data_IF_719816172968
#
_entry.id   IF_719816172968
#
_cell.length_a   1.000
_cell.length_b   1.000
_cell.length_c   1.000
_cell.angle_alpha   90.00
_cell.angle_beta   90.00
_cell.angle_gamma   90.00
#
_symmetry.space_group_name_H-M   'P 1'
#
loop_
_entity.id
_entity.type
_entity.pdbx_description
1 polymer ?
#
# COMPACT_ATOMS: atom_id res chain seq x y z
N UNK A 1 1.85 21.61 -46.67
CA UNK A 1 2.43 20.32 -46.21
C UNK A 1 1.16 20.20 -45.62
N UNK A 2 0.67 19.14 -45.89
CA UNK A 2 -0.36 17.66 -46.35
C UNK A 2 0.04 16.72 -45.00
N UNK A 3 -0.46 16.71 -43.67
CA UNK A 3 -0.64 15.94 -42.43
C UNK A 3 -1.34 14.97 -42.99
N UNK A 4 -0.66 13.45 -43.25
CA UNK A 4 -1.89 12.58 -43.61
C UNK A 4 -2.59 12.06 -41.75
N UNK A 5 -3.39 11.42 -42.46
CA UNK A 5 -4.17 11.35 -41.50
C UNK A 5 -3.99 9.48 -40.82
N UNK A 6 -3.55 9.43 -39.56
CA UNK A 6 -3.73 7.89 -38.82
C UNK A 6 -4.47 6.84 -39.31
N UNK A 7 -3.73 5.66 -39.84
CA UNK A 7 -4.34 4.96 -40.43
C UNK A 7 -5.39 4.18 -39.64
N UNK A 8 -6.29 3.50 -39.83
CA UNK A 8 -7.73 2.85 -39.00
C UNK A 8 -7.35 2.59 -38.00
N UNK A 9 -5.64 1.14 -38.66
CA UNK A 9 -5.45 -0.09 -37.48
C UNK A 9 -4.56 0.89 -36.33
N UNK A 10 -3.95 2.12 -36.46
CA UNK A 10 -3.04 2.68 -35.72
C UNK A 10 -4.17 3.35 -34.75
N UNK A 11 -5.29 3.56 -34.75
CA UNK A 11 -6.38 4.06 -34.18
C UNK A 11 -7.23 3.23 -33.45
N UNK A 12 -7.49 1.73 -33.96
CA UNK A 12 -7.84 0.39 -33.10
C UNK A 12 -6.80 0.26 -32.01
N UNK A 13 -5.63 0.45 -32.39
CA UNK A 13 -4.51 -0.04 -31.64
C UNK A 13 -4.75 0.81 -29.95
N UNK A 14 -4.52 2.33 -30.56
CA UNK A 14 -4.72 2.63 -29.18
C UNK A 14 -6.04 2.95 -28.72
N UNK A 15 -7.12 2.27 -28.89
CA UNK A 15 -8.55 2.06 -28.92
C UNK A 15 -8.04 1.17 -27.43
N UNK A 16 -7.32 0.06 -28.13
CA UNK A 16 -7.12 -1.33 -27.94
C UNK A 16 -6.21 -1.18 -26.16
N UNK A 17 -5.42 -0.32 -26.43
CA UNK A 17 -4.33 0.11 -25.42
C UNK A 17 -5.02 1.05 -24.45
N UNK A 18 -5.99 1.50 -24.72
CA UNK A 18 -6.46 2.50 -24.02
C UNK A 18 -7.60 1.64 -22.87
N UNK A 19 -7.81 0.85 -23.35
CA UNK A 19 -9.01 -0.37 -22.44
C UNK A 19 -8.13 -1.38 -22.11
N UNK A 20 -6.91 -1.45 -21.79
CA UNK A 20 -6.20 -2.62 -21.23
C UNK A 20 -5.97 -1.99 -19.54
N UNK A 21 -6.54 -2.93 -19.11
CA UNK A 21 -6.38 -2.49 -17.58
C UNK A 21 -5.31 -2.08 -17.19
N UNK A 22 -4.93 -1.08 -16.47
CA UNK A 22 -4.01 -0.50 -15.82
C UNK A 22 -3.63 -1.84 -14.28
N UNK A 23 -3.22 -2.53 -14.22
CA UNK A 23 -2.61 -3.02 -13.43
C UNK A 23 -2.32 -1.76 -11.81
N UNK A 24 -2.63 -1.40 -11.47
CA UNK A 24 -2.17 -0.57 -9.80
C UNK A 24 -1.37 -1.44 -9.62
N UNK A 25 -0.09 -1.29 -9.53
CA UNK A 25 0.90 -1.75 -8.85
C UNK A 25 1.14 -2.00 -7.07
N UNK A 26 0.26 -0.74 -6.85
CA UNK A 26 -0.18 -0.88 -5.55
C UNK A 26 -1.97 -0.76 -5.28
N UNK A 27 -2.58 -0.76 -4.19
CA UNK A 27 -3.55 -0.47 -4.25
C UNK A 27 -4.06 0.83 -3.23
N UNK A 28 -4.24 1.87 -4.27
CA UNK A 28 -4.22 3.12 -4.26
C UNK A 28 -5.20 3.73 -2.95
N UNK A 29 -6.36 3.01 -2.68
CA UNK A 29 -7.42 3.13 -2.21
C UNK A 29 -7.11 3.10 -0.38
N UNK A 30 -6.23 2.19 -0.37
CA UNK A 30 -5.45 1.79 1.06
C UNK A 30 -4.81 2.24 1.84
N UNK A 31 -3.40 3.58 0.74
CA UNK A 31 -3.03 4.01 0.84
C UNK A 31 -2.91 5.26 1.94
N UNK A 32 -2.25 5.48 3.32
CA UNK A 32 -2.27 5.88 4.31
C UNK A 32 -1.48 7.62 4.09
N UNK A 33 -2.93 8.09 3.45
CA UNK A 33 -2.08 10.06 2.89
C UNK A 33 -1.30 10.45 4.26
N UNK A 34 -1.75 10.91 5.43
CA UNK A 34 -2.06 11.70 6.49
C UNK A 34 -2.04 10.75 7.89
N UNK A 35 -0.97 10.25 8.85
CA UNK A 35 -1.79 9.25 9.96
C UNK A 35 -1.42 10.63 11.02
N UNK A 36 -2.54 10.50 11.69
CA UNK A 36 -2.76 11.25 13.01
C UNK A 36 -1.21 11.13 13.92
N UNK A 37 -0.95 11.73 14.95
CA UNK A 37 0.00 12.12 16.00
C UNK A 37 1.65 11.63 15.39
N UNK A 38 1.57 11.77 14.13
CA UNK A 38 3.13 11.78 13.59
C UNK A 38 3.22 13.56 13.76
N UNK A 39 4.30 13.92 14.09
CA UNK A 39 4.94 14.93 14.04
C UNK A 39 5.36 15.66 12.54
N UNK A 40 5.74 14.56 12.09
CA UNK A 40 6.23 14.53 10.59
C UNK A 40 6.36 13.70 9.52
N UNK A 41 6.04 14.03 8.42
CA UNK A 41 5.30 12.83 7.55
C UNK A 41 6.51 11.74 7.35
N UNK A 42 6.21 10.04 7.13
CA UNK A 42 7.24 9.38 6.59
C UNK A 42 7.92 9.60 5.33
N UNK A 43 9.18 9.10 5.14
CA UNK A 43 9.50 9.09 3.80
C UNK A 43 9.36 7.64 2.79
N UNK A 44 8.57 7.15 3.55
CA UNK A 44 8.12 5.61 2.96
C UNK A 44 6.78 5.24 2.65
N UNK A 45 6.18 5.18 1.72
CA UNK A 45 4.55 4.71 1.36
C UNK A 45 4.40 3.60 2.52
N UNK A 46 3.30 4.02 3.06
CA UNK A 46 2.14 2.85 3.89
C UNK A 46 1.01 2.61 3.57
N UNK A 47 0.25 1.64 3.53
CA UNK A 47 -1.13 0.88 3.12
C UNK A 47 -2.23 0.65 4.78
N UNK A 48 -3.00 0.44 4.47
CA UNK A 48 -4.04 -0.22 5.37
C UNK A 48 -5.60 -0.53 4.54
N UNK A 49 -5.20 -1.97 4.85
CA UNK A 49 -6.85 -2.31 3.93
C UNK A 49 -6.74 -3.73 4.49
N UNK A 50 -7.22 -4.77 3.24
CA UNK A 50 -8.25 -5.83 4.26
C UNK A 50 -7.43 -6.97 2.62
N UNK A 51 -7.05 -7.61 3.27
CA UNK A 51 -6.61 -9.19 2.29
C UNK A 51 -8.15 -10.35 2.70
N UNK A 52 -8.14 -11.02 1.71
CA UNK A 52 -9.07 -11.80 1.42
C UNK A 52 -7.99 -13.24 2.23
N UNK A 53 -8.98 -13.84 3.23
CA UNK A 53 -8.96 -14.94 3.56
C UNK A 53 -10.12 -15.92 3.24
N UNK A 54 -9.61 -17.22 4.02
CA UNK A 54 -10.82 -18.03 3.50
C UNK A 54 -12.25 -17.76 3.89
N UNK A 55 -13.20 -18.38 2.89
CA UNK A 55 -14.29 -18.10 2.98
C UNK A 55 -14.77 -16.63 2.97
N UNK A 56 -15.64 -16.12 3.63
CA UNK A 56 -15.99 -14.71 4.02
C UNK A 56 -14.79 -14.02 4.81
N UNK A 57 -13.95 -14.22 5.13
CA UNK A 57 -12.67 -13.71 6.04
C UNK A 57 -12.33 -12.39 4.75
N UNK A 58 -11.98 -11.48 5.72
CA UNK A 58 -11.26 -10.03 5.13
C UNK A 58 -10.21 -9.68 6.79
N UNK A 59 -8.61 -10.05 6.16
CA UNK A 59 -7.89 -10.13 7.24
C UNK A 59 -7.37 -8.35 7.26
N UNK A 60 -7.29 -7.57 8.28
CA UNK A 60 -6.59 -6.03 8.35
C UNK A 60 -5.37 -6.21 7.75
N UNK A 61 -4.74 -5.74 6.93
CA UNK A 61 -3.25 -4.98 7.16
C UNK A 61 -3.08 -3.68 7.00
N UNK A 62 -1.66 -3.81 7.74
CA UNK A 62 -0.77 -2.04 7.52
C UNK A 62 0.60 -2.43 6.91
N UNK A 63 0.66 -2.28 6.11
CA UNK A 63 2.01 -2.52 5.24
C UNK A 63 2.47 -0.99 5.31
N UNK A 64 3.80 -1.63 5.61
CA UNK A 64 4.72 -0.04 5.98
C UNK A 64 6.33 -0.47 4.66
N UNK A 65 6.18 0.34 3.54
CA UNK A 65 7.55 0.24 2.79
C UNK A 65 8.99 0.03 3.49
N UNK A 66 9.94 -0.67 2.93
CA UNK A 66 10.94 -0.22 3.41
C UNK A 66 11.51 1.48 3.25
N UNK A 67 11.97 1.48 4.11
CA UNK A 67 13.03 2.90 4.28
C UNK A 67 14.14 3.41 3.11
N UNK A 68 14.19 2.13 2.47
CA UNK A 68 15.45 2.52 1.52
C UNK A 68 15.53 1.29 0.51
N UNK A 69 15.04 1.94 -0.91
CA UNK A 69 15.13 1.05 -2.05
C UNK A 69 13.93 -0.30 -2.07
N UNK A 70 12.81 0.47 -1.77
CA UNK A 70 11.30 -1.01 -1.63
C UNK A 70 11.65 -1.83 -2.63
N UNK A 71 11.74 -1.22 -3.53
CA UNK A 71 11.24 -1.80 -5.24
C UNK A 71 12.32 -3.19 -5.25
N UNK A 72 13.57 -3.35 -4.18
CA UNK A 72 14.19 -4.50 -4.14
C UNK A 72 14.46 -5.05 -2.48
N UNK A 73 14.05 -4.07 -1.60
CA UNK A 73 13.73 -4.87 -0.62
C UNK A 73 13.10 -5.79 -0.26
N UNK A 74 13.11 -6.60 0.68
CA UNK A 74 12.52 -8.06 0.76
C UNK A 74 11.27 -7.61 2.02
N UNK A 75 10.11 -8.68 1.10
CA UNK A 75 8.63 -8.32 2.38
C UNK A 75 9.01 -9.31 3.26
N UNK A 76 8.62 -8.40 4.32
CA UNK A 76 8.40 -9.23 5.50
C UNK A 76 7.06 -9.64 6.00
N UNK A 77 6.92 -10.73 6.31
CA UNK A 77 5.49 -10.70 7.15
C UNK A 77 5.23 -10.81 8.54
N UNK A 78 5.05 -9.96 9.49
CA UNK A 78 4.60 -10.18 11.15
C UNK A 78 3.42 -10.68 12.01
N UNK A 79 3.41 -11.49 12.54
CA UNK A 79 2.37 -11.92 13.20
C UNK A 79 2.74 -12.13 14.53
N UNK A 80 1.45 -11.23 15.35
CA UNK A 80 1.74 -11.65 16.88
C UNK A 80 1.02 -12.49 17.23
N UNK A 81 1.63 -13.50 18.54
CA UNK A 81 0.46 -14.42 18.68
C UNK A 81 -0.66 -14.46 19.73
N UNK A 82 -0.59 -15.11 20.76
CA UNK A 82 -1.75 -15.51 21.43
C UNK A 82 -2.70 -16.41 21.46
N UNK A 83 -3.62 -17.21 21.23
CA UNK A 83 -4.28 -16.25 19.63
C UNK A 83 -5.30 -15.67 19.91
N UNK A 84 -5.36 -14.59 18.60
CA UNK A 84 -6.51 -13.34 19.04
C UNK A 84 -5.91 -11.66 19.16
N UNK A 85 -4.35 -11.47 19.99
CA UNK A 85 -3.96 -10.97 19.59
C UNK A 85 -3.24 -10.08 18.12
N UNK A 86 -3.62 -8.79 18.30
CA UNK A 86 -3.46 -7.68 17.21
C UNK A 86 -1.90 -7.96 16.83
N UNK A 87 -1.61 -8.03 15.00
CA UNK A 87 -0.13 -7.60 14.70
C UNK A 87 0.16 -6.24 15.13
N UNK A 88 -1.16 -5.24 15.03
CA UNK A 88 -0.36 -3.77 14.92
C UNK A 88 -0.12 -3.49 16.41
N UNK A 89 -0.41 -4.35 17.59
CA UNK A 89 1.02 -4.19 18.53
C UNK A 89 2.32 -4.49 18.42
N UNK A 90 2.84 -5.23 17.68
CA UNK A 90 4.30 -5.47 17.21
C UNK A 90 4.66 -3.97 16.02
N UNK A 91 3.87 -3.66 15.72
CA UNK A 91 4.27 -2.27 14.83
C UNK A 91 3.96 -0.89 15.57
N UNK A 92 2.92 -0.92 16.76
CA UNK A 92 3.06 0.17 17.51
C UNK A 92 4.49 0.15 19.15
N UNK A 93 4.19 -0.82 19.41
CA UNK A 93 5.07 -1.16 20.60
C UNK A 93 6.49 -1.94 20.57
N UNK A 94 6.65 -2.63 19.12
CA UNK A 94 7.86 -3.48 18.91
C UNK A 94 8.81 -2.86 18.28
N UNK A 95 8.28 -2.96 16.67
CA UNK A 95 9.28 -2.86 16.01
C UNK A 95 9.15 -2.30 14.40
N UNK A 96 7.89 -1.69 14.68
CA UNK A 96 7.20 -0.57 13.54
C UNK A 96 8.14 0.72 13.24
N UNK A 97 7.74 1.38 12.32
CA UNK A 97 8.90 2.71 12.26
C UNK A 97 8.09 3.73 13.00
N UNK A 98 6.91 3.77 13.79
CA UNK A 98 6.58 5.05 14.62
C UNK A 98 5.70 4.33 15.98
N UNK A 99 6.21 4.31 16.93
CA UNK A 99 5.65 4.09 18.38
C UNK A 99 4.87 5.15 18.78
N UNK A 100 3.64 4.16 19.72
CA UNK A 100 2.69 4.93 20.39
C UNK A 100 3.39 5.12 21.89
N UNK A 101 3.27 6.77 22.54
CA UNK A 101 3.58 7.00 23.09
C UNK A 101 3.03 7.18 24.40
N UNK A 102 2.87 6.74 25.66
CA UNK A 102 2.03 6.64 26.89
C UNK A 102 0.52 7.56 27.35
N UNK A 103 1.15 8.70 26.13
CA UNK A 103 -0.19 9.85 26.07
C UNK A 103 -1.62 9.41 25.06
N UNK A 104 -1.31 7.91 24.30
CA UNK A 104 -2.20 7.48 23.59
C UNK A 104 -2.24 7.77 22.46
N UNK A 105 -1.83 8.89 21.97
CA UNK A 105 -1.54 10.02 20.56
C UNK A 105 -0.60 10.09 19.89
N UNK A 106 0.60 10.16 20.72
CA UNK A 106 1.91 10.79 19.89
C UNK A 106 2.60 9.71 19.26
N UNK A 107 2.64 9.06 18.27
CA UNK A 107 4.05 8.35 17.61
C UNK A 107 5.06 8.94 17.10
#
# INVERSE_FOLDING_TARGET
>A
MIRAAPPPLFLLLLLLVSWASRGEAAPDQDEIQRLPGLAKQPSFRQYSGYLKGSGSKHLHYWFVESQKDPENSPVVLWLNGGPGCSSLDGLLTEHGPFLVQPDGVTL
#
